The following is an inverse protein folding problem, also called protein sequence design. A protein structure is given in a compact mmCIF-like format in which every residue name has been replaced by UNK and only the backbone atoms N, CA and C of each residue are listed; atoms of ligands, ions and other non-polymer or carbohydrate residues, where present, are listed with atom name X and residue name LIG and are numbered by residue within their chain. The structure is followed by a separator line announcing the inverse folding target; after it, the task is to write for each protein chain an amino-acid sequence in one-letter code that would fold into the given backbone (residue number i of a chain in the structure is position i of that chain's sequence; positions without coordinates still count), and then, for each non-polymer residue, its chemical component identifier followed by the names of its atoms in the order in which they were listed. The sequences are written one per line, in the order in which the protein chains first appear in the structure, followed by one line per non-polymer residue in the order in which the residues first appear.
data_IF_377052418591
#
_entry.id   IF_377052418591
#
_cell.length_a   1.000
_cell.length_b   1.000
_cell.length_c   1.000
_cell.angle_alpha   90.00
_cell.angle_beta   90.00
_cell.angle_gamma   90.00
#
_symmetry.space_group_name_H-M   'P 1'
#
loop_
_entity.id
_entity.type
_entity.pdbx_description
1 polymer ?
#
# COMPACT_ATOMS: atom_id res chain seq x y z
N UNK A 1 -4.58 1.24 -29.47
CA UNK A 1 -3.52 1.02 -29.27
C UNK A 1 -2.84 2.46 -28.93
N UNK A 2 -1.99 2.32 -27.90
CA UNK A 2 -1.35 3.33 -27.43
C UNK A 2 0.00 3.66 -29.00
N UNK A 3 -0.09 4.31 -29.39
CA UNK A 3 0.98 4.33 -30.68
C UNK A 3 2.28 5.28 -29.65
N UNK A 4 3.55 3.88 -29.56
CA UNK A 4 4.70 4.44 -28.82
C UNK A 4 5.57 5.26 -30.03
N UNK A 5 5.79 6.15 -30.17
CA UNK A 5 6.42 6.73 -31.50
C UNK A 5 7.75 7.38 -30.28
N UNK A 6 7.71 7.92 -28.99
CA UNK A 6 8.61 8.81 -28.89
C UNK A 6 9.91 7.62 -28.42
N UNK A 7 11.00 7.98 -28.60
CA UNK A 7 12.08 7.09 -28.33
C UNK A 7 12.20 7.31 -26.78
N UNK A 8 11.81 8.12 -25.85
CA UNK A 8 12.27 8.11 -24.50
C UNK A 8 10.65 6.84 -23.68
N UNK A 9 9.59 7.21 -25.04
CA UNK A 9 8.58 6.12 -24.12
C UNK A 9 9.03 4.46 -24.68
N UNK A 10 9.43 4.47 -25.62
CA UNK A 10 10.25 3.13 -26.21
C UNK A 10 11.46 2.42 -25.21
N UNK A 11 11.94 3.28 -24.79
CA UNK A 11 13.04 2.75 -23.80
C UNK A 11 12.25 2.63 -22.23
N UNK A 12 11.41 3.40 -21.97
CA UNK A 12 10.69 3.32 -20.95
C UNK A 12 9.94 2.05 -20.99
N UNK A 13 9.21 1.41 -22.11
CA UNK A 13 8.12 0.36 -22.39
C UNK A 13 9.79 -0.93 -22.12
N UNK A 14 10.42 -0.92 -22.69
CA UNK A 14 11.34 -1.49 -22.62
C UNK A 14 11.73 -1.89 -21.22
N UNK A 15 12.36 -0.67 -20.43
CA UNK A 15 12.33 -0.91 -19.17
C UNK A 15 11.30 -1.84 -18.25
N UNK A 16 10.19 -1.52 -18.29
CA UNK A 16 8.99 -2.21 -17.85
C UNK A 16 8.80 -3.90 -18.09
N UNK A 17 9.06 -4.20 -19.62
CA UNK A 17 9.33 -5.27 -20.24
C UNK A 17 10.12 -6.09 -19.18
N UNK A 18 11.50 -5.88 -19.52
CA UNK A 18 12.51 -6.26 -18.36
C UNK A 18 12.16 -6.92 -16.90
N UNK A 19 11.24 -5.72 -16.13
CA UNK A 19 10.57 -5.99 -15.00
C UNK A 19 9.35 -6.96 -14.98
N UNK A 20 8.85 -7.12 -15.79
CA UNK A 20 7.68 -8.29 -15.87
C UNK A 20 8.19 -9.42 -16.13
N UNK A 21 9.12 -9.51 -17.20
CA UNK A 21 10.02 -11.07 -17.42
C UNK A 21 10.40 -11.23 -16.73
N UNK A 22 10.99 -10.48 -15.22
CA UNK A 22 11.72 -10.92 -13.82
C UNK A 22 10.44 -11.45 -13.14
N UNK A 23 9.11 -11.02 -12.92
CA UNK A 23 8.14 -11.25 -12.45
C UNK A 23 7.82 -10.37 -10.90
N UNK A 24 6.85 -9.92 -10.14
CA UNK A 24 6.69 -9.87 -8.58
C UNK A 24 8.03 -10.24 -7.91
N UNK A 25 8.57 -9.41 -7.66
CA UNK A 25 10.02 -10.01 -6.60
C UNK A 25 8.72 -10.46 -5.52
N UNK A 26 9.57 -12.01 -5.14
CA UNK A 26 8.71 -12.83 -4.00
C UNK A 26 9.17 -11.76 -2.68
N UNK A 27 7.88 -11.94 -2.00
CA UNK A 27 8.36 -11.97 -0.27
C UNK A 27 9.45 -12.30 0.18
N UNK A 28 10.14 -11.55 0.98
CA UNK A 28 11.31 -12.63 1.62
C UNK A 28 10.41 -13.56 2.85
N UNK A 29 10.90 -14.82 2.58
CA UNK A 29 10.47 -15.65 3.82
C UNK A 29 11.85 -15.69 5.02
N UNK A 30 11.63 -15.64 5.68
CA UNK A 30 12.01 -15.44 7.09
C UNK A 30 11.46 -16.22 8.48
N UNK A 31 12.48 -17.17 9.07
CA UNK A 31 12.06 -17.34 10.49
C UNK A 31 11.72 -16.56 11.30
N UNK A 32 10.52 -16.27 11.68
CA UNK A 32 9.73 -15.73 12.57
C UNK A 32 10.56 -15.49 13.59
N UNK A 33 11.33 -16.67 14.63
CA UNK A 33 11.78 -16.65 15.61
C UNK A 33 13.45 -16.02 15.25
N UNK A 34 13.87 -15.22 14.08
CA UNK A 34 15.06 -14.34 13.67
C UNK A 34 14.86 -13.40 13.39
N UNK A 35 13.60 -13.38 13.19
CA UNK A 35 13.53 -12.01 12.17
C UNK A 35 13.53 -10.67 13.33
N UNK A 36 13.71 -9.85 12.93
CA UNK A 36 13.47 -8.40 13.69
C UNK A 36 12.51 -7.92 13.68
N UNK A 37 12.31 -7.66 15.68
CA UNK A 37 10.98 -7.21 16.11
C UNK A 37 11.02 -6.10 16.16
N UNK A 38 9.72 -4.87 15.63
CA UNK A 38 9.32 -3.67 15.71
C UNK A 38 7.69 -3.84 16.41
N UNK A 39 7.84 -3.06 17.48
CA UNK A 39 6.67 -2.84 18.35
C UNK A 39 5.90 -1.88 17.80
N UNK A 40 4.61 -1.74 17.01
CA UNK A 40 3.90 -0.37 16.76
C UNK A 40 3.00 -0.19 18.23
N UNK A 41 2.89 0.88 18.05
CA UNK A 41 2.20 1.72 19.11
C UNK A 41 1.19 2.07 18.57
N UNK A 42 -0.26 1.67 18.34
CA UNK A 42 -1.12 2.11 17.70
C UNK A 42 -2.78 2.56 17.82
N UNK A 43 -3.23 1.70 17.61
CA UNK A 43 -4.77 1.85 17.98
C UNK A 43 -5.32 0.47 17.36
N UNK A 44 -6.10 0.16 18.00
CA UNK A 44 -7.23 -1.65 18.10
C UNK A 44 -8.11 -1.56 16.26
N UNK A 45 -8.41 -0.20 16.25
CA UNK A 45 -9.42 0.42 15.05
C UNK A 45 -8.35 0.14 13.57
N UNK A 46 -7.36 0.83 13.57
CA UNK A 46 -6.12 0.19 12.67
C UNK A 46 -5.21 -1.10 12.20
N UNK A 47 -5.52 -1.78 13.54
CA UNK A 47 -4.97 -3.11 13.77
C UNK A 47 -6.40 -3.85 12.78
N UNK A 48 -7.57 -3.87 13.23
CA UNK A 48 -8.68 -4.81 12.31
C UNK A 48 -8.89 -4.29 11.57
N UNK A 49 -9.05 -3.30 10.92
CA UNK A 49 -8.89 -2.75 9.63
C UNK A 49 -8.07 -3.21 8.60
N UNK A 50 -6.72 -3.53 9.40
CA UNK A 50 -5.05 -4.21 8.49
C UNK A 50 -5.63 -5.93 8.31
N UNK A 51 -6.31 -6.63 9.71
CA UNK A 51 -6.44 -8.03 10.14
C UNK A 51 -7.60 -7.89 8.66
N UNK A 52 -8.50 -7.77 8.53
CA UNK A 52 -9.51 -7.80 7.29
C UNK A 52 -9.19 -7.77 6.05
N UNK A 53 -8.57 -6.64 6.08
CA UNK A 53 -7.67 -6.62 4.75
C UNK A 53 -6.86 -7.75 4.34
N UNK A 54 -6.36 -8.13 5.51
CA UNK A 54 -4.99 -9.27 5.78
C UNK A 54 -5.95 -10.80 5.02
N UNK A 55 -7.40 -10.70 6.28
CA UNK A 55 -7.87 -12.09 6.00
C UNK A 55 -8.51 -12.29 4.46
N UNK A 56 -8.90 -11.36 4.16
CA UNK A 56 -9.79 -10.74 2.55
C UNK A 56 -8.78 -11.41 1.75
N UNK A 57 -7.12 -11.07 1.99
CA UNK A 57 -6.17 -11.57 0.95
C UNK A 57 -5.44 -12.88 1.35
N UNK A 58 -6.09 -13.27 2.57
CA UNK A 58 -5.27 -15.33 2.58
C UNK A 58 -4.52 -14.97 3.38
N UNK A 59 -4.11 -13.54 3.81
CA UNK A 59 -2.83 -13.11 4.66
C UNK A 59 -2.68 -12.64 6.31
N UNK A 60 -1.65 -13.18 7.03
CA UNK A 60 -2.08 -12.47 8.36
C UNK A 60 -1.40 -11.25 8.33
N UNK A 61 -2.37 -10.69 9.61
CA UNK A 61 -1.88 -9.62 9.82
C UNK A 61 -0.08 -9.04 9.91
N UNK A 62 0.29 -9.57 10.42
CA UNK A 62 1.70 -9.45 10.18
C UNK A 62 2.62 -9.51 8.43
N UNK A 63 2.10 -10.07 7.57
CA UNK A 63 2.11 -10.06 6.43
C UNK A 63 1.72 -9.08 5.74
N UNK A 64 0.18 -8.55 5.99
CA UNK A 64 -0.50 -7.29 5.58
C UNK A 64 0.62 -5.67 5.91
N UNK A 65 0.66 -5.80 7.15
CA UNK A 65 1.57 -4.35 8.04
C UNK A 65 3.00 -4.66 7.26
N UNK A 66 3.94 -5.93 7.24
CA UNK A 66 4.69 -5.91 5.96
C UNK A 66 4.73 -5.31 5.06
N UNK A 67 3.27 -5.59 3.98
CA UNK A 67 3.14 -5.31 2.20
C UNK A 67 3.25 -3.67 2.39
N UNK A 68 2.08 -3.29 3.13
CA UNK A 68 2.03 -2.12 4.06
C UNK A 68 3.38 -0.75 3.81
N UNK A 69 4.68 -1.24 4.64
CA UNK A 69 5.65 -0.42 5.28
C UNK A 69 6.50 -0.45 3.64
N UNK A 70 6.56 -2.55 3.21
CA UNK A 70 7.02 -2.01 1.71
C UNK A 70 6.97 -1.62 0.88
N UNK A 71 5.21 -1.30 0.22
CA UNK A 71 4.60 -0.61 -0.36
C UNK A 71 5.40 1.13 -0.28
N UNK A 72 5.10 1.19 0.97
CA UNK A 72 5.53 2.84 1.87
C UNK A 72 7.32 3.04 1.33
N UNK A 73 8.10 2.19 1.37
CA UNK A 73 9.48 2.38 1.36
C UNK A 73 9.78 2.50 -0.77
N UNK A 74 8.51 1.78 -1.28
CA UNK A 74 8.77 2.31 -2.79
C UNK A 74 8.05 3.43 -2.90
N UNK A 75 6.96 4.21 -1.97
CA UNK A 75 6.72 5.64 -2.32
C UNK A 75 5.14 5.37 -2.77
N UNK A 76 4.71 4.32 -2.04
CA UNK A 76 3.06 3.80 -2.24
C UNK A 76 2.86 4.26 -3.82
N UNK A 77 3.56 3.65 -4.65
CA UNK A 77 3.94 4.18 -6.18
C UNK A 77 2.68 2.88 -7.12
N UNK A 78 3.10 1.82 -6.57
CA UNK A 78 1.79 0.30 -6.68
C UNK A 78 0.56 0.91 -6.65
N UNK A 79 0.57 0.52 -5.02
CA UNK A 79 -1.03 1.12 -4.71
C UNK A 79 -1.76 2.18 -5.23
N UNK A 80 -1.11 3.40 -5.04
CA UNK A 80 -1.46 4.37 -5.42
C UNK A 80 -2.17 4.93 -7.33
N UNK A 81 -1.12 4.14 -7.90
CA UNK A 81 -1.61 3.38 -9.63
C UNK A 81 -2.87 2.67 -9.36
N UNK A 82 -2.54 1.88 -8.78
CA UNK A 82 -3.99 1.18 -8.99
C UNK A 82 -5.20 1.66 -8.75
N UNK A 83 -5.31 2.46 -7.95
CA UNK A 83 -6.21 3.10 -7.28
C UNK A 83 -6.86 4.10 -8.55
N UNK A 84 -5.67 5.19 -9.28
CA UNK A 84 -6.06 6.09 -9.91
C UNK A 84 -6.24 4.92 -11.33
N UNK A 85 -5.84 4.22 -11.49
CA UNK A 85 -6.13 4.19 -13.00
C UNK A 85 -7.57 3.36 -13.02
N UNK A 86 -7.79 2.93 -11.78
CA UNK A 86 -9.19 2.18 -11.57
C UNK A 86 -10.79 3.55 -11.54
N UNK A 87 -9.89 4.44 -11.26
CA UNK A 87 -10.66 5.93 -10.80
C UNK A 87 -10.66 6.51 -12.44
N UNK A 88 -9.73 6.43 -13.28
CA UNK A 88 -9.75 6.67 -14.61
C UNK A 88 -10.35 6.07 -15.59
N UNK A 89 -10.77 4.50 -15.09
CA UNK A 89 -11.23 3.54 -15.97
C UNK A 89 -13.11 4.23 -15.52
N UNK A 90 -13.77 4.56 -14.88
CA UNK A 90 -14.39 4.76 -14.33
C UNK A 90 -14.79 5.97 -14.25
N UNK A 91 -14.17 7.14 -15.03
CA UNK A 91 -14.26 8.15 -14.83
C UNK A 91 -14.31 8.99 -13.91
N UNK A 92 -14.31 10.91 -13.43
CA UNK A 92 -14.36 11.26 -12.78
C UNK A 92 -15.69 11.76 -11.49
N UNK A 93 -16.92 11.27 -12.32
CA UNK A 93 -18.16 11.43 -11.68
C UNK A 93 -18.24 10.37 -10.81
N UNK A 94 -18.30 9.11 -11.37
CA UNK A 94 -18.18 7.93 -10.38
C UNK A 94 -17.73 7.89 -9.66
N UNK A 95 -15.89 7.61 -9.85
CA UNK A 95 -15.12 7.71 -8.93
C UNK A 95 -15.54 8.54 -7.80
N UNK A 96 -15.46 10.13 -7.90
CA UNK A 96 -16.20 10.79 -6.99
C UNK A 96 -17.10 10.50 -5.90
N UNK A 97 -18.09 9.95 -6.43
CA UNK A 97 -19.11 8.98 -6.31
C UNK A 97 -18.74 7.81 -4.70
N UNK A 98 -18.11 6.75 -5.26
CA UNK A 98 -17.22 5.81 -4.44
C UNK A 98 -16.46 6.64 -3.82
N UNK A 99 -15.47 7.21 -3.75
CA UNK A 99 -14.81 7.42 -2.90
C UNK A 99 -14.86 8.53 -1.77
N UNK A 100 -16.33 9.25 -1.90
CA UNK A 100 -16.95 9.52 -0.62
C UNK A 100 -17.68 8.80 0.08
N UNK A 101 -18.68 7.83 -0.36
CA UNK A 101 -19.08 6.73 0.50
C UNK A 101 -17.79 5.84 1.11
N UNK A 102 -16.70 5.47 0.71
CA UNK A 102 -15.51 4.43 1.67
C UNK A 102 -14.89 5.78 2.25
N UNK A 103 -14.73 6.64 2.52
CA UNK A 103 -13.96 8.37 3.33
C UNK A 103 -12.72 7.46 3.38
N UNK A 104 -12.41 8.36 3.96
CA UNK A 104 -10.66 8.53 4.39
C UNK A 104 -10.66 7.52 6.08
N UNK A 105 -9.97 6.37 6.44
CA UNK A 105 -9.51 6.14 7.78
C UNK A 105 -8.93 7.31 8.26
N UNK A 106 -9.16 7.47 9.42
CA UNK A 106 -8.56 9.04 10.26
C UNK A 106 -8.01 8.38 11.29
N UNK A 107 -6.48 8.34 11.78
CA UNK A 107 -5.96 7.90 12.70
C UNK A 107 -6.37 8.88 14.45
N UNK A 108 -6.67 9.81 14.43
CA UNK A 108 -7.19 10.73 15.11
C UNK A 108 -8.23 10.31 16.01
N UNK A 109 -9.59 9.86 15.17
CA UNK A 109 -10.40 9.20 15.68
C UNK A 109 -10.20 8.11 16.48
N UNK A 110 -9.59 7.41 16.30
CA UNK A 110 -9.14 5.98 17.14
C UNK A 110 -9.24 6.51 18.57
N UNK A 111 -9.64 5.39 19.62
CA UNK A 111 -9.85 5.61 21.14
C UNK A 111 -9.42 4.71 21.30
N UNK A 112 -8.69 3.54 20.80
CA UNK A 112 -8.45 2.42 21.94
C UNK A 112 -6.65 2.02 21.81
N UNK A 113 -6.10 2.52 22.43
CA UNK A 113 -4.47 1.97 22.03
C UNK A 113 -4.25 0.50 22.28
N UNK A 114 -3.32 0.41 21.31
CA UNK A 114 -2.72 -1.22 21.15
C UNK A 114 -1.86 -0.96 20.76
N UNK A 115 -1.12 -2.27 21.22
CA UNK A 115 0.37 -2.62 20.39
C UNK A 115 0.21 -3.84 19.77
N UNK A 116 0.99 -3.99 19.06
CA UNK A 116 1.38 -4.80 17.56
C UNK A 116 2.82 -5.30 17.15
N UNK A 117 3.11 -6.13 17.50
CA UNK A 117 4.70 -6.79 17.07
C UNK A 117 4.81 -7.17 15.72
N UNK A 118 5.37 -6.05 14.60
CA UNK A 118 5.30 -6.37 13.60
C UNK A 118 7.22 -7.47 13.36
N UNK A 119 7.07 -8.16 12.65
CA UNK A 119 8.60 -9.00 12.33
C UNK A 119 8.93 -8.18 10.77
N UNK A 120 9.75 -7.86 10.62
CA UNK A 120 10.41 -7.14 9.53
C UNK A 120 11.43 -7.93 8.90
N UNK A 121 11.27 -7.98 7.20
CA UNK A 121 12.19 -8.61 6.90
C UNK A 121 13.99 -8.04 6.87
N UNK A 122 14.52 -8.67 6.86
CA UNK A 122 16.41 -8.04 7.19
C UNK A 122 16.55 -6.64 7.19
N UNK A 123 17.08 -5.75 7.12
CA UNK A 123 17.70 -4.38 7.05
C UNK A 123 16.37 -3.84 6.79
N UNK A 124 14.81 -3.92 6.96
CA UNK A 124 13.98 -3.08 6.45
C UNK A 124 14.26 -2.15 8.08
N UNK A 125 13.96 -2.63 8.99
CA UNK A 125 13.72 -1.81 10.20
C UNK A 125 14.70 -0.64 10.33
N UNK A 126 16.50 -1.07 9.84
CA UNK A 126 17.35 -0.20 9.40
C UNK A 126 17.38 0.85 8.24
N UNK A 127 16.54 0.60 7.35
CA UNK A 127 16.16 1.10 6.21
C UNK A 127 15.39 2.57 6.57
N UNK A 128 14.22 2.02 7.22
CA UNK A 128 13.18 2.86 7.81
C UNK A 128 13.78 3.69 9.09
N UNK A 129 14.69 3.36 9.64
CA UNK A 129 15.36 4.25 10.80
C UNK A 129 16.26 5.47 10.17
N UNK A 130 17.29 4.99 9.46
CA UNK A 130 17.77 5.64 8.74
C UNK A 130 17.36 6.63 7.55
N UNK A 131 16.07 6.54 7.00
CA UNK A 131 15.51 7.08 6.23
C UNK A 131 14.83 8.59 7.19
N UNK A 132 13.98 8.24 8.54
CA UNK A 132 13.76 8.74 9.18
C UNK A 132 14.69 10.11 9.90
N UNK A 133 15.68 9.23 10.10
CA UNK A 133 16.78 10.21 10.60
C UNK A 133 17.58 10.76 9.36
N UNK A 134 17.08 11.33 8.51
CA UNK A 134 17.91 11.90 7.41
C UNK A 134 16.51 13.24 7.23
N UNK A 135 15.52 12.60 7.19
CA UNK A 135 14.46 13.76 7.25
C UNK A 135 14.89 14.49 7.96
N UNK A 136 14.39 14.22 9.78
CA UNK A 136 14.70 14.88 10.67
C UNK A 136 15.60 15.92 10.47
N UNK A 137 16.76 15.77 10.20
CA UNK A 137 18.40 16.02 9.75
C UNK A 137 18.35 17.12 8.90
N UNK A 138 17.86 16.80 7.62
CA UNK A 138 17.07 18.04 6.81
C UNK A 138 16.55 18.91 7.04
N UNK A 139 15.20 18.40 7.29
CA UNK A 139 14.07 18.88 7.43
C UNK A 139 13.25 19.69 8.61
N UNK A 140 14.34 19.77 9.75
CA UNK A 140 14.08 20.08 10.50
C UNK A 140 12.44 19.37 11.87
N UNK A 141 11.98 18.19 11.13
CA UNK A 141 10.92 17.43 11.18
C UNK A 141 11.10 16.61 12.64
N UNK A 142 10.50 16.82 13.30
CA UNK A 142 10.36 15.27 14.71
C UNK A 142 9.46 14.48 14.17
N UNK A 143 9.43 13.72 12.90
CA UNK A 143 8.98 12.20 12.48
C UNK A 143 9.61 11.23 13.09
N UNK A 144 9.15 10.40 13.86
CA UNK A 144 9.23 9.48 14.36
C UNK A 144 8.98 8.01 13.87
N UNK A 145 9.90 6.87 14.10
CA UNK A 145 9.90 5.85 13.38
C UNK A 145 8.31 5.02 13.63
N UNK A 146 7.98 5.22 14.78
CA UNK A 146 6.53 5.04 14.58
C UNK A 146 5.52 5.76 14.26
N UNK A 147 5.52 7.16 13.76
CA UNK A 147 4.62 7.66 13.48
C UNK A 147 4.76 7.85 11.69
N UNK A 148 6.01 7.24 11.29
CA UNK A 148 6.25 6.61 9.72
C UNK A 148 5.44 5.93 9.92
N UNK A 149 5.69 4.72 10.62
CA UNK A 149 5.53 3.23 10.26
C UNK A 149 3.55 3.33 10.45
N UNK A 150 2.91 4.24 11.68
CA UNK A 150 1.57 4.76 11.31
C UNK A 150 1.25 5.06 10.11
N UNK A 151 1.65 6.39 9.24
CA UNK A 151 1.49 6.49 8.32
C UNK A 151 1.42 5.55 7.36
N UNK A 152 2.31 4.60 6.60
CA UNK A 152 2.66 4.16 6.16
C UNK A 152 1.04 2.82 6.04
N UNK A 153 0.78 2.61 7.66
CA UNK A 153 -0.57 1.51 7.54
C UNK A 153 -1.68 2.37 7.44
N UNK A 154 -1.81 3.45 7.75
CA UNK A 154 -3.22 4.28 7.28
C UNK A 154 -2.91 4.28 5.93
N UNK A 155 -2.21 4.81 5.19
CA UNK A 155 -2.05 5.51 3.60
C UNK A 155 -2.42 3.49 2.89
N UNK A 156 -1.66 2.52 3.40
CA UNK A 156 -2.37 0.98 2.88
C UNK A 156 -3.43 0.85 2.90
N UNK A 157 -4.13 1.23 4.21
CA UNK A 157 -5.98 0.69 4.78
C UNK A 157 -6.46 1.77 3.68
N UNK A 158 -6.45 2.63 3.37
CA UNK A 158 -6.85 3.25 2.31
C UNK A 158 -7.17 3.42 1.22
N UNK A 159 -5.48 2.79 0.80
CA UNK A 159 -5.07 2.70 -0.69
C UNK A 159 -6.61 0.73 -1.09
N UNK A 160 -6.11 0.31 0.24
CA UNK A 160 -6.90 -1.41 0.03
C UNK A 160 -8.42 -1.30 -0.26
N UNK A 161 -8.78 -0.47 0.61
CA UNK A 161 -10.15 -0.22 0.54
C UNK A 161 -10.86 0.85 -0.71
N UNK A 162 -10.24 1.75 -1.06
CA UNK A 162 -10.39 2.40 -2.00
C UNK A 162 -10.23 1.46 -3.34
N UNK A 163 -9.01 1.12 -3.17
CA UNK A 163 -8.75 -0.44 -4.43
C UNK A 163 -10.13 -1.08 -4.82
N UNK A 164 -10.48 -1.29 -3.60
CA UNK A 164 -11.40 -2.49 -3.06
C UNK A 164 -13.18 -2.11 -3.99
N UNK A 165 -13.36 -0.61 -3.60
CA UNK A 165 -14.84 -0.53 -3.43
C UNK A 165 -14.50 0.11 -5.62
N UNK A 166 -13.70 0.70 -5.79
CA UNK A 166 -13.43 0.93 -7.17
C UNK A 166 -13.97 -0.15 -8.02
N UNK A 167 -12.83 -1.27 -7.90
CA UNK A 167 -13.13 -2.85 -8.42
C UNK A 167 -14.49 -3.03 -8.53
N UNK A 168 -14.89 -3.20 -7.66
CA UNK A 168 -16.76 -3.70 -7.40
C UNK A 168 -17.08 -2.68 -8.51
N UNK A 169 -17.52 -1.58 -8.09
CA UNK A 169 -17.96 -0.81 -8.54
C UNK A 169 -18.39 -0.74 -10.26
N UNK A 170 -16.79 -1.29 -10.55
CA UNK A 170 -16.49 -1.85 -12.36
C UNK A 170 -17.29 -2.53 -12.27
N UNK A 171 -16.96 -3.92 -11.74
CA UNK A 171 -17.51 -5.35 -11.80
C UNK A 171 -18.90 -4.89 -12.16
N UNK A 172 -19.32 -4.11 -11.05
CA UNK A 172 -21.37 -4.39 -11.17
C UNK A 172 -21.79 -3.43 -12.20
N UNK A 173 -21.25 -2.06 -12.93
CA UNK A 173 -21.45 -1.19 -13.68
C UNK A 173 -21.66 -1.78 -15.04
N UNK A 174 -20.37 -2.46 -15.12
CA UNK A 174 -19.91 -3.28 -16.33
C UNK A 174 -19.76 -4.53 -16.17
N UNK A 175 -20.25 -5.46 -16.60
CA UNK A 175 -20.08 -7.12 -16.24
C UNK A 175 -19.43 -7.70 -17.94
N UNK A 176 -19.77 -6.66 -18.52
CA UNK A 176 -19.25 -7.26 -20.20
C UNK A 176 -17.97 -7.04 -20.36
N UNK A 177 -16.75 -6.12 -19.30
CA UNK A 177 -15.50 -6.55 -19.05
C UNK A 177 -14.57 -7.73 -18.84
N UNK A 178 -15.82 -8.76 -17.99
CA UNK A 178 -15.43 -10.05 -18.03
C UNK A 178 -15.22 -11.29 -19.09
N UNK A 179 -16.05 -10.39 -20.37
CA UNK A 179 -16.58 -11.24 -21.13
C UNK A 179 -15.74 -10.75 -22.45
N UNK A 180 -14.89 -10.25 -22.75
CA UNK A 180 -13.97 -9.65 -23.92
C UNK A 180 -12.68 -10.27 -23.74
N UNK A 181 -12.13 -11.19 -22.86
CA UNK A 181 -10.79 -12.00 -22.87
C UNK A 181 -11.27 -13.32 -22.82
#
# INVERSE_FOLDING_TARGET
MLKLSNPVALRAFEKALTKVRAGPRPRPRFSSRTADKFVIRGYVELFEELKGIGLHQGRSMNSEAVAAILDSLEGNLRSTARVRVLQAHLGRRLSAEVMAEVGEFDLTVCAKPQKFVVRLPPSVRDIIRDGVKKVTSREGGKISMRDWVLEALVKWVNSQRQEFALLTTIIEVDKSLLEQF
#
